data_IF_242812422554
#
_entry.id   IF_242812422554
#
_cell.length_a   1.000
_cell.length_b   1.000
_cell.length_c   1.000
_cell.angle_alpha   90.00
_cell.angle_beta   90.00
_cell.angle_gamma   90.00
#
_symmetry.space_group_name_H-M   'P 1'
#
loop_
_entity.id
_entity.type
_entity.pdbx_description
1 polymer ?
#
# COMPACT_ATOMS: atom_id res chain seq x y z
N UNK A 1 -1.89 -5.71 -18.49
CA UNK A 1 -1.55 -5.42 -16.82
C UNK A 1 -1.52 -6.92 -16.40
N UNK A 2 -0.52 -7.23 -16.05
CA UNK A 2 -0.65 -8.75 -15.54
C UNK A 2 -1.21 -8.99 -14.47
N UNK A 3 -2.24 -10.36 -14.11
CA UNK A 3 -3.37 -10.22 -13.16
C UNK A 3 -2.89 -10.53 -11.68
N UNK A 4 -1.31 -11.01 -11.46
CA UNK A 4 -0.41 -11.41 -10.39
C UNK A 4 0.05 -10.79 -9.70
N UNK A 5 0.33 -9.65 -10.23
CA UNK A 5 1.22 -8.31 -9.66
C UNK A 5 0.46 -7.18 -8.68
N UNK A 6 -0.79 -6.90 -8.94
CA UNK A 6 -1.33 -6.14 -8.03
C UNK A 6 -1.68 -6.49 -6.90
N UNK A 7 -2.16 -7.54 -6.69
CA UNK A 7 -1.94 -8.51 -5.19
C UNK A 7 -0.20 -8.67 -4.66
N UNK A 8 0.60 -8.72 -5.53
CA UNK A 8 1.64 -8.93 -4.88
C UNK A 8 2.65 -7.50 -4.13
N UNK A 9 2.13 -6.36 -4.63
CA UNK A 9 2.26 -5.06 -4.12
C UNK A 9 1.61 -4.51 -2.76
N UNK A 10 0.59 -5.21 -2.64
CA UNK A 10 -0.28 -5.50 -1.21
C UNK A 10 0.39 -5.66 0.29
N UNK A 11 0.54 -7.20 -0.24
CA UNK A 11 1.61 -8.08 0.62
C UNK A 11 2.82 -7.94 1.00
N UNK A 12 3.63 -6.69 -0.30
CA UNK A 12 5.00 -6.31 -0.32
C UNK A 12 5.00 -5.33 0.68
N UNK A 13 3.31 -4.21 1.06
CA UNK A 13 3.11 -3.22 2.10
C UNK A 13 3.36 -3.70 3.40
N UNK A 14 2.18 -4.55 3.44
CA UNK A 14 2.29 -5.48 4.76
C UNK A 14 3.91 -5.81 5.49
N UNK A 15 4.59 -6.80 4.89
CA UNK A 15 5.32 -7.90 5.29
C UNK A 15 6.55 -7.32 4.50
N UNK A 16 7.47 -6.53 3.80
CA UNK A 16 8.71 -6.33 3.54
C UNK A 16 9.02 -4.77 3.36
N UNK A 17 10.11 -4.97 3.62
CA UNK A 17 11.28 -3.32 3.65
C UNK A 17 10.80 -2.47 2.04
N UNK A 18 11.35 -1.29 2.54
CA UNK A 18 10.67 -0.36 1.83
C UNK A 18 11.52 -0.45 0.22
N UNK A 19 12.93 -0.58 0.11
CA UNK A 19 13.59 -1.26 -1.15
C UNK A 19 12.70 -2.17 -1.74
N UNK A 20 12.19 -3.35 -0.83
CA UNK A 20 11.70 -4.59 -2.01
C UNK A 20 10.19 -4.15 -1.99
N UNK A 21 9.55 -3.23 -1.53
CA UNK A 21 8.04 -2.29 -2.40
C UNK A 21 8.37 -1.57 -3.41
N UNK A 22 9.61 -1.18 -3.43
CA UNK A 22 9.71 -0.21 -4.93
C UNK A 22 10.26 -1.33 -6.16
N UNK A 23 10.83 -2.22 -6.47
CA UNK A 23 11.24 -3.04 -7.09
C UNK A 23 9.98 -3.72 -7.96
N UNK A 24 8.72 -4.21 -7.17
CA UNK A 24 7.71 -4.29 -7.85
C UNK A 24 7.11 -3.12 -8.52
N UNK A 25 7.19 -1.72 -8.02
CA UNK A 25 6.55 -0.65 -8.30
C UNK A 25 7.48 -0.22 -9.70
N UNK A 26 8.58 -0.03 -9.68
CA UNK A 26 9.60 -0.06 -10.83
C UNK A 26 9.21 -1.06 -11.96
N UNK A 27 9.09 -2.30 -11.90
CA UNK A 27 8.59 -3.30 -12.65
C UNK A 27 7.19 -2.93 -13.17
N UNK A 28 6.51 -2.13 -12.67
CA UNK A 28 5.27 -0.99 -13.23
C UNK A 28 3.97 -1.93 -12.65
N UNK A 29 4.16 -2.50 -11.40
CA UNK A 29 3.06 -3.12 -10.53
C UNK A 29 2.11 -1.54 -10.54
N UNK A 30 0.81 -2.24 -10.27
CA UNK A 30 0.26 -1.23 -10.55
C UNK A 30 -0.14 -0.38 -8.98
N UNK A 31 -0.07 0.85 -8.77
CA UNK A 31 -0.52 1.72 -7.54
C UNK A 31 -2.33 1.58 -7.59
N UNK A 32 -3.23 1.53 -8.28
CA UNK A 32 -4.09 1.26 -8.87
C UNK A 32 -5.13 -0.07 -8.79
N UNK A 33 -5.17 -0.97 -8.07
CA UNK A 33 -5.33 -2.54 -8.57
C UNK A 33 -7.10 -1.86 -9.01
N UNK A 34 -7.59 -2.41 -10.39
CA UNK A 34 -8.92 -2.02 -10.65
C UNK A 34 -9.93 -3.35 -10.15
N UNK A 35 -9.33 -4.32 -9.64
CA UNK A 35 -10.05 -5.66 -9.40
C UNK A 35 -9.26 -6.11 -7.84
N UNK A 36 -9.42 -5.32 -6.56
CA UNK A 36 -8.86 -5.28 -5.20
C UNK A 36 -9.32 -5.73 -4.48
N UNK A 37 -9.26 -7.14 -4.15
CA UNK A 37 -9.69 -8.05 -3.27
C UNK A 37 -9.73 -7.04 -1.92
N UNK A 38 -8.03 -6.62 -1.04
CA UNK A 38 -7.83 -5.94 -0.20
C UNK A 38 -8.08 -4.30 -0.17
N UNK A 39 -7.35 -4.08 0.87
CA UNK A 39 -7.49 -2.02 0.82
C UNK A 39 -6.59 -1.79 -0.21
N UNK A 40 -6.90 -0.48 -0.51
CA UNK A 40 -5.81 0.67 -1.48
C UNK A 40 -4.59 0.43 -0.84
N UNK A 41 -3.73 0.96 -1.99
CA UNK A 41 -2.39 0.94 -0.88
C UNK A 41 -1.70 1.76 -0.46
N UNK A 42 -2.31 2.75 -0.43
CA UNK A 42 -2.28 4.16 0.88
C UNK A 42 -2.84 3.58 1.85
N UNK A 43 -4.06 3.27 2.35
CA UNK A 43 -4.69 2.72 2.99
C UNK A 43 -4.19 1.24 4.08
N UNK A 44 -3.69 0.47 2.86
CA UNK A 44 -2.97 -0.23 3.38
C UNK A 44 -1.02 0.23 4.38
N UNK A 45 -0.94 0.57 4.19
CA UNK A 45 0.33 1.36 4.56
C UNK A 45 -0.08 2.25 5.80
N UNK A 46 -1.09 3.13 5.89
CA UNK A 46 -1.28 3.81 6.85
C UNK A 46 -2.09 2.79 8.14
N UNK A 47 -2.48 1.49 7.42
CA UNK A 47 -2.85 0.24 9.05
C UNK A 47 -1.33 -0.30 9.34
N UNK A 48 -0.08 0.02 8.61
CA UNK A 48 1.27 -0.17 9.27
C UNK A 48 1.46 0.79 10.47
N UNK A 49 0.65 1.72 10.56
CA UNK A 49 1.29 2.83 11.71
C UNK A 49 0.79 2.22 13.14
N UNK A 50 -0.31 1.16 13.08
CA UNK A 50 -0.48 0.42 14.49
C UNK A 50 0.36 -1.14 14.35
N UNK A 51 0.69 -0.66 15.95
CA UNK A 51 1.89 -2.56 15.53
C UNK A 51 0.65 -3.62 15.96
N UNK A 52 0.89 -4.39 15.13
CA UNK A 52 -0.19 -5.58 15.16
C UNK A 52 0.08 -6.07 16.51
N UNK A 53 -0.62 -7.63 17.49
CA UNK A 53 -0.28 -8.26 18.95
C UNK A 53 0.86 -8.90 18.06
N UNK A 54 1.96 -8.58 19.37
CA UNK A 54 3.46 -9.13 19.29
C UNK A 54 4.48 -8.50 18.14
N UNK A 55 4.23 -7.82 17.04
CA UNK A 55 4.74 -7.26 16.40
C UNK A 55 4.80 -5.75 16.56
N UNK A 56 6.11 -4.99 15.98
CA UNK A 56 6.20 -3.33 16.01
C UNK A 56 5.69 -2.89 14.47
N UNK A 57 4.94 -1.49 14.93
CA UNK A 57 4.20 -0.61 13.85
C UNK A 57 5.85 -0.48 13.09
N UNK A 58 5.52 0.03 11.69
CA UNK A 58 6.55 0.44 11.01
C UNK A 58 7.04 1.83 10.97
N UNK A 59 8.20 2.18 10.78
CA UNK A 59 8.93 3.60 11.53
C UNK A 59 8.78 4.20 10.26
N UNK A 60 8.90 3.53 8.73
CA UNK A 60 9.09 3.68 7.47
C UNK A 60 7.63 4.20 6.86
N UNK A 61 6.76 4.50 7.55
CA UNK A 61 5.45 4.84 6.55
C UNK A 61 5.00 6.26 6.12
N UNK A 62 6.01 7.54 6.63
CA UNK A 62 6.16 8.49 5.75
C UNK A 62 6.49 8.33 4.46
N UNK A 63 8.12 7.57 4.22
CA UNK A 63 8.68 7.17 3.41
C UNK A 63 7.58 6.28 2.04
N UNK A 64 7.40 5.28 2.97
CA UNK A 64 6.06 4.57 2.06
C UNK A 64 5.02 5.50 0.97
N UNK A 65 4.43 6.11 1.65
CA UNK A 65 3.29 7.22 1.69
C UNK A 65 4.03 7.54 0.46
N UNK A 66 5.06 8.61 0.52
CA UNK A 66 5.69 9.62 -0.59
C UNK A 66 6.04 8.83 -1.85
N UNK A 67 6.63 7.60 -1.74
CA UNK A 67 7.01 6.23 -2.66
C UNK A 67 5.50 6.22 -3.39
N UNK A 68 5.04 5.21 -2.90
CA UNK A 68 3.40 5.21 -3.86
C UNK A 68 3.00 6.36 -4.08
N UNK A 69 2.73 7.68 -3.34
CA UNK A 69 2.23 8.87 -4.37
C UNK A 69 2.91 8.86 -5.60
N UNK A 70 4.50 9.10 -5.22
CA UNK A 70 5.19 9.55 -6.53
C UNK A 70 4.84 8.43 -7.90
N UNK A 71 4.47 7.00 -7.07
CA UNK A 71 4.05 6.62 -8.68
C UNK A 71 3.04 6.35 -8.89
N UNK A 72 2.68 7.22 -8.24
CA UNK A 72 0.65 7.84 -8.85
C UNK A 72 -0.64 6.75 -7.88
N UNK A 73 0.11 6.62 -6.99
CA UNK A 73 -1.20 5.92 -5.81
C UNK A 73 -2.09 6.97 -5.82
N UNK A 74 -3.97 6.51 -5.31
CA UNK A 74 -4.66 7.63 -5.62
C UNK A 74 -5.47 7.81 -4.27
N UNK A 75 -5.05 9.38 -3.93
CA UNK A 75 -5.28 9.24 -2.21
C UNK A 75 -6.78 9.27 -2.03
N UNK A 76 -7.61 9.20 -3.55
CA UNK A 76 -9.18 9.47 -2.87
C UNK A 76 -9.68 7.75 -3.20
N UNK A 77 -9.26 7.10 -3.44
CA UNK A 77 -9.21 5.58 -3.87
C UNK A 77 -9.89 5.29 -2.48
N UNK A 78 -10.99 4.52 -2.67
CA UNK A 78 -11.96 3.80 -2.06
C UNK A 78 -11.35 2.22 -1.68
N UNK A 79 -11.36 2.14 -0.48
CA UNK A 79 -11.42 0.95 0.00
C UNK A 79 -12.87 0.13 0.38
N UNK A 80 -12.79 -0.99 0.63
CA UNK A 80 -14.15 -1.80 0.89
C UNK A 80 -15.00 -1.69 1.76
N UNK A 81 -14.33 -0.89 2.58
CA UNK A 81 -14.98 0.18 3.68
C UNK A 81 -15.36 1.14 3.50
N UNK A 82 -16.06 1.80 1.93
CA UNK A 82 -16.10 2.98 1.42
C UNK A 82 -14.93 4.36 2.59
N UNK A 83 -14.07 3.73 2.69
CA UNK A 83 -12.98 4.87 3.09
C UNK A 83 -11.59 5.44 2.31
N UNK A 84 -11.31 6.69 2.12
CA UNK A 84 -9.99 6.70 1.51
C UNK A 84 -8.90 7.18 2.68
N UNK A 85 -7.71 7.20 1.70
CA UNK A 85 -6.62 7.47 2.49
C UNK A 85 -6.68 8.36 4.10
N UNK A 86 -7.83 9.49 3.63
CA UNK A 86 -7.78 10.67 4.94
C UNK A 86 -8.87 10.40 6.01
N UNK A 87 -9.79 9.08 5.50
CA UNK A 87 -10.46 8.85 6.59
C UNK A 87 -9.12 7.84 8.26
N UNK A 88 -8.08 7.36 7.54
CA UNK A 88 -7.10 6.89 8.72
C UNK A 88 -6.49 7.85 9.11
N UNK A 89 -6.31 8.08 10.49
CA UNK A 89 -5.42 9.00 10.90
C UNK A 89 -4.24 9.11 10.66
#
# INVERSE_FOLDING_TARGET
MLPGIGACLEYAIYHSPLPFIRTPLEAGAAPRPADQAGFPPLIAALSCTLAAPGGSARSDVVELLRLLLDFGADPAQRGINDYTALHWR
#
